data_IF_971478492048
#
_entry.id   IF_971478492048
#
_cell.length_a   1.000
_cell.length_b   1.000
_cell.length_c   1.000
_cell.angle_alpha   90.00
_cell.angle_beta   90.00
_cell.angle_gamma   90.00
#
_symmetry.space_group_name_H-M   'P 1'
#
loop_
_entity.id
_entity.type
_entity.pdbx_description
1 polymer ?
2 non-polymer ?
3 non-polymer ?
4 non-polymer ?
5 water ?
#
# COMPACT_ATOMS: atom_id res chain seq x y z
N UNK A 5 8.42 40.49 9.72
CA UNK A 5 7.59 40.12 8.55
C UNK A 5 8.36 39.30 7.51
N UNK A 6 7.80 38.17 7.12
CA UNK A 6 8.40 37.34 6.09
C UNK A 6 7.87 37.77 4.72
N UNK A 7 8.79 37.99 3.78
CA UNK A 7 8.38 38.36 2.43
C UNK A 7 7.90 37.14 1.64
N UNK A 8 7.22 37.38 0.53
CA UNK A 8 6.77 36.28 -0.33
C UNK A 8 7.99 35.56 -0.91
N UNK A 9 9.01 36.32 -1.27
CA UNK A 9 10.22 35.75 -1.85
C UNK A 9 10.89 34.81 -0.86
N UNK A 10 11.00 35.25 0.39
CA UNK A 10 11.64 34.44 1.41
C UNK A 10 10.75 33.25 1.77
N UNK A 11 9.44 33.48 1.79
CA UNK A 11 8.47 32.45 2.11
C UNK A 11 8.50 31.31 1.11
N UNK A 12 8.58 31.65 -0.17
CA UNK A 12 8.53 30.66 -1.25
C UNK A 12 9.67 29.65 -1.10
N UNK A 13 10.86 30.16 -0.83
CA UNK A 13 12.03 29.31 -0.64
C UNK A 13 11.94 28.50 0.65
N UNK A 14 11.51 29.14 1.72
CA UNK A 14 11.46 28.49 3.03
C UNK A 14 10.44 27.35 3.03
N UNK A 15 9.33 27.56 2.32
CA UNK A 15 8.27 26.55 2.29
C UNK A 15 8.79 25.26 1.65
N UNK A 16 9.55 25.38 0.57
CA UNK A 16 10.14 24.19 -0.04
C UNK A 16 11.09 23.49 0.93
N UNK A 17 11.89 24.26 1.65
CA UNK A 17 12.81 23.66 2.63
C UNK A 17 12.01 22.87 3.65
N UNK A 18 10.92 23.48 4.12
CA UNK A 18 10.11 22.85 5.16
C UNK A 18 9.42 21.60 4.61
N UNK A 19 8.83 21.71 3.42
CA UNK A 19 8.19 20.55 2.80
C UNK A 19 9.15 19.37 2.73
N UNK A 20 10.36 19.63 2.23
CA UNK A 20 11.36 18.60 2.06
C UNK A 20 11.74 17.94 3.39
N UNK A 21 11.96 18.78 4.40
CA UNK A 21 12.40 18.30 5.70
C UNK A 21 11.28 17.55 6.41
N UNK A 22 10.07 18.09 6.31
CA UNK A 22 8.90 17.47 6.94
C UNK A 22 8.52 16.17 6.24
N UNK A 23 8.63 16.13 4.92
CA UNK A 23 8.31 14.93 4.18
C UNK A 23 9.30 13.81 4.47
N UNK A 24 10.57 14.18 4.61
CA UNK A 24 11.59 13.19 5.00
C UNK A 24 11.27 12.61 6.37
N UNK A 25 10.95 13.47 7.34
CA UNK A 25 10.60 12.98 8.67
C UNK A 25 9.37 12.08 8.57
N UNK A 26 8.48 12.43 7.65
CA UNK A 26 7.24 11.68 7.48
C UNK A 26 7.50 10.33 6.84
N UNK A 27 8.42 10.32 5.88
CA UNK A 27 8.87 9.05 5.31
C UNK A 27 9.39 8.13 6.41
N UNK A 28 10.29 8.64 7.24
CA UNK A 28 10.86 7.85 8.32
C UNK A 28 9.77 7.32 9.26
N UNK A 29 8.84 8.20 9.63
CA UNK A 29 7.84 7.88 10.65
C UNK A 29 6.72 6.99 10.10
N UNK A 30 6.21 7.31 8.92
CA UNK A 30 5.02 6.63 8.39
C UNK A 30 5.35 5.46 7.47
N UNK A 31 6.50 5.50 6.81
CA UNK A 31 6.84 4.44 5.88
C UNK A 31 7.86 3.45 6.44
N UNK A 32 8.89 3.96 7.10
CA UNK A 32 9.89 3.09 7.71
C UNK A 32 9.52 2.74 9.15
N UNK A 33 8.42 3.32 9.63
CA UNK A 33 8.00 3.11 11.01
C UNK A 33 9.18 3.26 11.98
N UNK A 34 9.96 4.30 11.78
CA UNK A 34 11.13 4.55 12.62
C UNK A 34 11.52 6.02 12.59
N UNK A 35 10.81 6.86 13.34
CA UNK A 35 11.10 8.29 13.35
C UNK A 35 12.52 8.55 13.83
N UNK A 36 13.16 9.58 13.28
CA UNK A 36 14.48 9.97 13.74
C UNK A 36 14.40 11.12 14.76
N UNK A 37 13.52 12.09 14.51
CA UNK A 37 13.38 13.22 15.43
C UNK A 37 12.20 13.10 16.38
N UNK A 38 12.30 13.79 17.52
CA UNK A 38 11.22 13.88 18.48
C UNK A 38 10.04 14.64 17.88
N UNK A 39 8.82 14.24 18.24
CA UNK A 39 7.62 14.80 17.63
C UNK A 39 7.61 16.32 17.66
N UNK A 40 8.14 16.91 18.73
CA UNK A 40 8.08 18.36 18.89
C UNK A 40 8.96 19.04 17.84
N UNK A 41 10.00 18.34 17.41
CA UNK A 41 10.82 18.81 16.30
C UNK A 41 9.95 18.94 15.06
N UNK A 42 9.16 17.91 14.79
CA UNK A 42 8.30 17.90 13.62
C UNK A 42 7.21 18.95 13.76
N UNK A 43 6.61 19.01 14.94
CA UNK A 43 5.45 19.89 15.17
C UNK A 43 5.83 21.35 15.00
N UNK A 44 7.01 21.71 15.48
CA UNK A 44 7.49 23.08 15.41
C UNK A 44 7.71 23.49 13.96
N UNK A 45 8.31 22.60 13.17
CA UNK A 45 8.53 22.89 11.76
C UNK A 45 7.21 22.95 11.00
N UNK A 46 6.31 22.03 11.34
CA UNK A 46 5.02 21.95 10.67
C UNK A 46 4.22 23.23 10.91
N UNK A 47 4.26 23.74 12.12
CA UNK A 47 3.55 24.98 12.44
C UNK A 47 4.16 26.15 11.68
N UNK A 48 5.48 26.15 11.53
CA UNK A 48 6.12 27.21 10.77
C UNK A 48 5.59 27.17 9.35
N UNK A 49 5.43 25.96 8.81
CA UNK A 49 4.92 25.79 7.46
C UNK A 49 3.46 26.23 7.34
N UNK A 50 2.64 25.83 8.31
CA UNK A 50 1.25 26.27 8.32
C UNK A 50 1.16 27.79 8.36
N UNK A 51 2.02 28.42 9.15
CA UNK A 51 2.02 29.87 9.25
C UNK A 51 2.29 30.50 7.89
N UNK A 52 3.27 29.94 7.18
CA UNK A 52 3.62 30.43 5.86
C UNK A 52 2.49 30.23 4.86
N UNK A 53 1.86 29.06 4.90
CA UNK A 53 0.78 28.76 3.95
C UNK A 53 -0.47 29.56 4.27
N UNK A 54 -0.68 29.83 5.55
CA UNK A 54 -1.81 30.64 5.96
C UNK A 54 -1.63 32.06 5.41
N UNK A 55 -0.41 32.57 5.52
CA UNK A 55 -0.12 33.94 5.10
C UNK A 55 -0.05 34.06 3.58
N UNK A 56 0.53 33.05 2.92
CA UNK A 56 0.59 33.02 1.47
C UNK A 56 -0.01 31.71 0.95
N UNK A 57 -1.34 31.63 0.84
CA UNK A 57 -2.02 30.39 0.44
C UNK A 57 -1.57 29.88 -0.92
N UNK A 58 -1.02 30.78 -1.73
CA UNK A 58 -0.57 30.40 -3.07
C UNK A 58 0.62 29.46 -2.98
N UNK A 59 1.25 29.39 -1.82
CA UNK A 59 2.43 28.56 -1.62
C UNK A 59 2.07 27.11 -1.32
N UNK A 60 0.80 26.86 -1.00
CA UNK A 60 0.35 25.50 -0.74
C UNK A 60 0.57 24.64 -1.98
N UNK A 61 1.17 23.46 -1.80
CA UNK A 61 1.37 22.53 -2.90
C UNK A 61 0.81 21.16 -2.54
N UNK A 62 0.51 20.33 -3.54
CA UNK A 62 0.01 18.98 -3.29
C UNK A 62 0.93 18.06 -2.47
N UNK A 63 2.23 18.33 -2.46
CA UNK A 63 3.12 17.50 -1.65
C UNK A 63 3.42 18.11 -0.29
N UNK A 64 2.77 19.21 0.03
CA UNK A 64 2.94 19.76 1.37
C UNK A 64 2.21 18.86 2.36
N UNK A 65 2.87 18.55 3.48
CA UNK A 65 2.32 17.66 4.51
C UNK A 65 1.04 18.18 5.19
N UNK A 66 0.74 19.47 5.04
CA UNK A 66 -0.46 20.01 5.66
C UNK A 66 -1.72 19.54 4.91
N UNK A 67 -1.53 19.03 3.70
CA UNK A 67 -2.66 18.60 2.89
C UNK A 67 -3.17 17.21 3.30
N UNK A 68 -2.45 16.57 4.23
CA UNK A 68 -2.83 15.22 4.66
C UNK A 68 -4.17 15.21 5.39
N UNK A 69 -4.57 16.35 5.95
CA UNK A 69 -5.84 16.43 6.66
C UNK A 69 -7.02 16.47 5.69
N UNK A 70 -6.73 16.58 4.40
CA UNK A 70 -7.77 16.58 3.40
C UNK A 70 -8.58 17.87 3.41
N UNK A 71 -9.72 17.84 2.75
CA UNK A 71 -10.56 19.02 2.67
C UNK A 71 -11.59 18.92 1.57
N UNK A 72 -11.24 18.19 0.51
CA UNK A 72 -12.12 18.04 -0.64
C UNK A 72 -13.33 17.17 -0.31
N UNK A 73 -14.49 17.52 -0.86
CA UNK A 73 -15.67 16.68 -0.75
C UNK A 73 -16.19 16.37 -2.16
N UNK A 74 -16.25 15.09 -2.49
CA UNK A 74 -16.66 14.68 -3.84
C UNK A 74 -18.15 14.39 -3.87
N UNK A 75 -18.74 14.47 -5.06
CA UNK A 75 -20.12 14.07 -5.28
C UNK A 75 -20.18 12.58 -5.60
N UNK A 76 -19.08 12.05 -6.11
CA UNK A 76 -19.00 10.64 -6.43
C UNK A 76 -17.61 10.34 -6.98
N UNK A 77 -17.32 9.07 -7.22
CA UNK A 77 -16.02 8.68 -7.75
C UNK A 77 -16.10 8.42 -9.25
N UNK A 78 -15.13 8.95 -9.99
CA UNK A 78 -14.99 8.64 -11.40
C UNK A 78 -14.57 7.18 -11.56
N UNK A 79 -14.91 6.59 -12.69
CA UNK A 79 -14.38 5.27 -13.02
C UNK A 79 -12.87 5.35 -13.15
N UNK A 80 -12.19 4.29 -12.75
CA UNK A 80 -10.73 4.24 -12.84
C UNK A 80 -10.34 2.98 -13.60
N UNK A 81 -10.13 3.09 -14.92
CA UNK A 81 -9.69 1.93 -15.69
C UNK A 81 -8.32 1.40 -15.29
N UNK A 82 -8.18 0.07 -15.34
CA UNK A 82 -6.90 -0.60 -15.22
C UNK A 82 -6.59 -1.28 -16.55
N UNK A 83 -5.89 -0.58 -17.43
CA UNK A 83 -5.55 -1.14 -18.74
C UNK A 83 -4.72 -2.40 -18.55
N UNK A 84 -3.80 -2.35 -17.59
CA UNK A 84 -3.13 -3.55 -17.13
C UNK A 84 -3.98 -4.10 -15.99
N UNK A 85 -4.70 -5.19 -16.23
CA UNK A 85 -5.71 -5.66 -15.28
C UNK A 85 -5.14 -6.01 -13.92
N UNK A 86 -5.96 -5.84 -12.88
CA UNK A 86 -5.61 -6.30 -11.55
C UNK A 86 -6.31 -7.63 -11.29
N UNK A 87 -5.55 -8.72 -11.40
CA UNK A 87 -6.11 -10.05 -11.23
C UNK A 87 -6.39 -10.35 -9.76
N UNK A 88 -7.05 -11.48 -9.52
CA UNK A 88 -7.14 -12.01 -8.18
C UNK A 88 -6.36 -13.32 -8.08
N UNK A 89 -6.49 -14.02 -6.95
CA UNK A 89 -5.63 -15.16 -6.64
C UNK A 89 -6.40 -16.47 -6.63
N UNK A 90 -5.77 -17.53 -7.14
CA UNK A 90 -6.24 -18.90 -6.89
C UNK A 90 -6.01 -19.23 -5.42
N UNK A 91 -6.86 -20.06 -4.85
CA UNK A 91 -6.76 -20.40 -3.44
C UNK A 91 -6.39 -21.85 -3.17
N UNK A 92 -5.63 -22.05 -2.09
CA UNK A 92 -5.44 -23.38 -1.53
C UNK A 92 -5.77 -23.32 -0.06
N UNK A 93 -6.15 -24.45 0.51
CA UNK A 93 -6.60 -24.46 1.90
C UNK A 93 -5.94 -25.56 2.71
N UNK A 94 -5.13 -26.39 2.05
CA UNK A 94 -4.44 -27.48 2.75
C UNK A 94 -2.98 -27.58 2.35
N UNK A 95 -2.20 -28.23 3.22
CA UNK A 95 -0.81 -28.53 2.91
C UNK A 95 -0.76 -29.17 1.53
N UNK A 96 -1.71 -30.07 1.29
CA UNK A 96 -1.79 -30.78 0.02
C UNK A 96 -1.97 -29.82 -1.14
N UNK A 97 -2.90 -28.88 -0.98
CA UNK A 97 -3.16 -27.89 -2.02
C UNK A 97 -1.89 -27.15 -2.41
N UNK A 98 -1.05 -26.84 -1.43
CA UNK A 98 0.16 -26.09 -1.68
C UNK A 98 1.23 -26.92 -2.39
N UNK A 99 1.32 -28.19 -2.01
CA UNK A 99 2.27 -29.09 -2.65
C UNK A 99 1.83 -29.44 -4.06
N UNK A 100 0.52 -29.54 -4.27
CA UNK A 100 -0.01 -29.76 -5.60
C UNK A 100 0.28 -28.55 -6.49
N UNK A 101 0.23 -27.36 -5.90
CA UNK A 101 0.52 -26.14 -6.66
C UNK A 101 1.96 -26.21 -7.13
N UNK A 102 2.86 -26.60 -6.23
CA UNK A 102 4.27 -26.72 -6.53
C UNK A 102 4.51 -27.80 -7.56
N UNK A 103 3.77 -28.90 -7.47
CA UNK A 103 3.93 -29.97 -8.43
C UNK A 103 3.52 -29.51 -9.83
N UNK A 104 2.44 -28.74 -9.92
CA UNK A 104 1.99 -28.22 -11.21
C UNK A 104 2.99 -27.23 -11.77
N UNK A 105 3.55 -26.39 -10.90
CA UNK A 105 4.54 -25.42 -11.35
C UNK A 105 5.79 -26.08 -11.91
N UNK A 106 6.32 -27.07 -11.19
CA UNK A 106 7.51 -27.78 -11.65
C UNK A 106 7.24 -28.51 -12.96
N UNK A 107 6.06 -29.11 -13.08
CA UNK A 107 5.68 -29.80 -14.30
C UNK A 107 5.74 -28.82 -15.48
N UNK A 108 5.27 -27.60 -15.25
CA UNK A 108 5.23 -26.62 -16.33
C UNK A 108 6.60 -26.02 -16.66
N UNK A 109 7.40 -25.76 -15.63
CA UNK A 109 8.69 -25.11 -15.80
C UNK A 109 9.81 -26.11 -16.09
N UNK A 110 9.73 -27.29 -15.51
CA UNK A 110 10.71 -28.34 -15.80
C UNK A 110 11.88 -28.39 -14.85
N UNK A 111 11.78 -27.68 -13.73
CA UNK A 111 12.86 -27.67 -12.74
C UNK A 111 12.33 -27.18 -11.40
N UNK A 112 13.12 -27.33 -10.33
CA UNK A 112 12.72 -26.74 -9.04
C UNK A 112 12.65 -25.23 -9.16
N UNK A 113 11.69 -24.63 -8.45
CA UNK A 113 11.47 -23.18 -8.54
C UNK A 113 11.41 -22.51 -7.16
N UNK A 114 12.03 -21.34 -7.05
CA UNK A 114 12.02 -20.58 -5.81
C UNK A 114 10.75 -19.76 -5.66
N UNK A 115 10.27 -19.61 -4.43
CA UNK A 115 9.05 -18.84 -4.18
C UNK A 115 9.31 -17.65 -3.27
N UNK A 116 8.80 -16.49 -3.67
CA UNK A 116 8.70 -15.37 -2.76
C UNK A 116 7.38 -15.47 -1.97
N UNK A 117 7.48 -15.55 -0.65
CA UNK A 117 6.29 -15.65 0.18
C UNK A 117 5.98 -14.37 0.94
N UNK A 118 4.72 -13.97 0.90
CA UNK A 118 4.28 -12.74 1.52
C UNK A 118 3.03 -12.99 2.35
N UNK A 119 2.89 -12.25 3.45
CA UNK A 119 1.67 -12.32 4.25
C UNK A 119 0.53 -11.71 3.44
N UNK A 120 -0.63 -12.36 3.45
CA UNK A 120 -1.80 -11.84 2.73
C UNK A 120 -2.53 -10.82 3.59
N UNK A 121 -2.33 -9.55 3.27
CA UNK A 121 -2.86 -8.44 4.06
C UNK A 121 -4.38 -8.38 3.88
N UNK A 122 -5.12 -8.50 4.98
CA UNK A 122 -6.57 -8.42 4.90
C UNK A 122 -6.99 -6.96 4.74
N UNK A 123 -7.20 -6.53 3.50
CA UNK A 123 -7.63 -5.18 3.26
C UNK A 123 -8.24 -5.02 1.88
N UNK A 124 -7.93 -3.91 1.23
CA UNK A 124 -8.45 -3.63 -0.10
C UNK A 124 -7.27 -3.41 -1.07
N UNK A 125 -7.42 -3.90 -2.29
CA UNK A 125 -6.35 -3.75 -3.28
C UNK A 125 -6.39 -2.35 -3.89
N UNK A 126 -5.23 -1.72 -3.98
CA UNK A 126 -5.11 -0.36 -4.47
C UNK A 126 -4.05 -0.24 -5.56
N UNK A 127 -4.22 0.74 -6.44
CA UNK A 127 -3.25 1.01 -7.49
C UNK A 127 -2.86 2.49 -7.44
N UNK A 128 -1.57 2.76 -7.47
CA UNK A 128 -1.06 4.12 -7.31
C UNK A 128 -0.20 4.50 -8.51
N UNK A 129 -0.65 5.52 -9.25
CA UNK A 129 0.05 5.96 -10.45
C UNK A 129 0.83 7.24 -10.16
N UNK A 130 2.09 7.23 -10.55
CA UNK A 130 2.94 8.41 -10.43
C UNK A 130 3.43 8.84 -11.80
N UNK A 131 3.44 10.15 -12.04
CA UNK A 131 4.05 10.70 -13.23
C UNK A 131 5.17 11.66 -12.88
N UNK A 132 6.37 11.35 -13.37
CA UNK A 132 7.54 12.16 -13.07
C UNK A 132 7.69 12.37 -11.58
N UNK A 133 7.36 11.35 -10.80
CA UNK A 133 7.51 11.42 -9.36
C UNK A 133 6.27 11.89 -8.62
N UNK A 134 5.31 12.45 -9.34
CA UNK A 134 4.13 13.03 -8.72
C UNK A 134 2.97 12.05 -8.65
N UNK A 135 2.33 11.94 -7.49
CA UNK A 135 1.13 11.12 -7.33
C UNK A 135 0.00 11.75 -8.12
N UNK A 136 -0.55 11.01 -9.08
CA UNK A 136 -1.61 11.56 -9.93
C UNK A 136 -2.90 10.73 -9.97
N UNK A 137 -2.84 9.46 -9.57
CA UNK A 137 -4.07 8.69 -9.41
C UNK A 137 -3.98 7.58 -8.38
N UNK A 138 -5.04 7.46 -7.60
CA UNK A 138 -5.22 6.29 -6.77
C UNK A 138 -6.55 5.63 -7.12
N UNK A 139 -6.58 4.30 -7.12
CA UNK A 139 -7.74 3.56 -7.57
C UNK A 139 -7.92 2.26 -6.79
N UNK A 140 -9.18 1.89 -6.57
CA UNK A 140 -9.49 0.56 -6.04
C UNK A 140 -9.38 -0.43 -7.18
N UNK A 141 -9.28 -1.71 -6.84
CA UNK A 141 -9.22 -2.77 -7.84
C UNK A 141 -10.56 -2.88 -8.57
N UNK A 142 -11.67 -2.70 -7.85
CA UNK A 142 -12.97 -2.86 -8.47
C UNK A 142 -13.16 -4.25 -9.05
N UNK A 143 -13.67 -4.33 -10.27
CA UNK A 143 -13.93 -5.62 -10.93
C UNK A 143 -12.69 -6.12 -11.66
N UNK A 144 -11.57 -5.44 -11.46
CA UNK A 144 -10.33 -5.94 -12.02
C UNK A 144 -9.88 -5.17 -13.25
N UNK A 145 -10.82 -4.67 -14.04
CA UNK A 145 -10.47 -3.79 -15.16
C UNK A 145 -11.02 -2.37 -14.99
N UNK A 146 -11.97 -2.21 -14.07
CA UNK A 146 -12.40 -0.87 -13.67
C UNK A 146 -12.68 -0.79 -12.18
N UNK A 147 -11.98 0.13 -11.52
CA UNK A 147 -12.25 0.39 -10.11
C UNK A 147 -12.76 1.81 -9.97
N UNK A 148 -12.69 2.33 -8.75
CA UNK A 148 -13.10 3.71 -8.48
C UNK A 148 -11.88 4.59 -8.31
N UNK A 149 -11.97 5.82 -8.80
CA UNK A 149 -10.89 6.79 -8.63
C UNK A 149 -10.97 7.44 -7.24
N UNK A 150 -10.11 6.98 -6.34
CA UNK A 150 -10.10 7.50 -4.97
C UNK A 150 -8.81 8.27 -4.69
N UNK A 151 -8.34 9.00 -5.69
CA UNK A 151 -7.10 9.75 -5.58
C UNK A 151 -7.16 10.68 -4.37
N UNK A 152 -8.27 11.39 -4.20
CA UNK A 152 -8.34 12.43 -3.16
C UNK A 152 -8.29 11.82 -1.76
N UNK A 153 -8.94 10.68 -1.59
CA UNK A 153 -8.89 9.98 -0.31
C UNK A 153 -7.49 9.49 0.01
N UNK A 154 -6.81 8.92 -0.98
CA UNK A 154 -5.51 8.33 -0.74
C UNK A 154 -4.45 9.39 -0.43
N UNK A 155 -4.70 10.63 -0.82
CA UNK A 155 -3.82 11.73 -0.43
C UNK A 155 -3.74 11.86 1.08
N UNK A 156 -4.80 11.42 1.79
CA UNK A 156 -4.79 11.56 3.24
C UNK A 156 -4.16 10.36 3.93
N UNK A 157 -3.80 9.34 3.16
CA UNK A 157 -3.18 8.15 3.74
C UNK A 157 -1.68 8.38 3.88
N UNK A 158 -1.22 8.47 5.13
CA UNK A 158 0.07 9.10 5.43
C UNK A 158 1.28 8.37 4.85
N UNK A 159 1.16 7.05 4.66
CA UNK A 159 2.25 6.27 4.08
C UNK A 159 2.35 6.36 2.57
N UNK A 160 1.36 6.99 1.93
CA UNK A 160 1.37 7.17 0.48
C UNK A 160 2.12 8.45 0.10
N UNK A 161 3.28 8.30 -0.55
CA UNK A 161 4.08 9.47 -0.92
C UNK A 161 3.36 10.31 -1.98
N UNK A 162 3.34 11.63 -1.79
CA UNK A 162 2.77 12.54 -2.79
C UNK A 162 3.78 12.90 -3.86
N UNK A 163 5.06 12.87 -3.50
CA UNK A 163 6.13 13.04 -4.47
C UNK A 163 7.28 12.09 -4.12
N UNK A 164 7.68 11.27 -5.09
CA UNK A 164 8.81 10.39 -4.91
C UNK A 164 10.12 11.17 -5.10
N UNK A 165 11.18 10.75 -4.42
CA UNK A 165 12.47 11.44 -4.53
C UNK A 165 12.98 11.46 -5.97
N UNK A 166 12.82 10.34 -6.67
CA UNK A 166 13.18 10.26 -8.08
C UNK A 166 11.94 10.41 -8.95
N UNK A 167 12.02 11.27 -9.98
CA UNK A 167 10.89 11.62 -10.86
C UNK A 167 10.49 10.47 -11.79
N UNK A 168 10.26 9.31 -11.19
CA UNK A 168 9.94 8.10 -11.93
C UNK A 168 8.47 8.06 -12.30
N UNK A 169 8.15 7.52 -13.47
CA UNK A 169 6.77 7.28 -13.85
C UNK A 169 6.44 5.81 -13.76
N UNK A 170 5.56 5.47 -12.83
CA UNK A 170 5.26 4.07 -12.50
C UNK A 170 3.88 3.98 -11.89
N UNK A 171 3.27 2.81 -12.00
CA UNK A 171 2.06 2.53 -11.24
C UNK A 171 2.31 1.31 -10.38
N UNK A 172 2.25 1.51 -9.07
CA UNK A 172 2.51 0.44 -8.11
C UNK A 172 1.19 0.01 -7.49
N UNK A 173 1.15 -1.24 -7.05
CA UNK A 173 -0.07 -1.80 -6.49
C UNK A 173 0.21 -2.52 -5.17
N UNK A 174 -0.79 -2.52 -4.30
CA UNK A 174 -0.65 -3.19 -3.03
C UNK A 174 -1.96 -3.22 -2.26
N UNK A 175 -1.85 -3.28 -0.93
CA UNK A 175 -3.03 -3.31 -0.07
C UNK A 175 -3.10 -2.06 0.82
N UNK A 176 -4.30 -1.51 0.95
CA UNK A 176 -4.59 -0.50 1.96
C UNK A 176 -5.48 -1.12 3.02
N UNK A 177 -5.18 -0.85 4.29
CA UNK A 177 -5.82 -1.56 5.38
C UNK A 177 -5.88 -0.67 6.61
N UNK A 178 -6.67 -1.08 7.60
CA UNK A 178 -6.72 -0.38 8.88
C UNK A 178 -6.11 -1.23 9.97
N UNK A 179 -5.11 -0.71 10.68
CA UNK A 179 -4.49 -1.47 11.77
C UNK A 179 -5.54 -1.89 12.81
N UNK A 180 -5.30 -3.01 13.49
CA UNK A 180 -6.25 -3.52 14.49
C UNK A 180 -6.64 -2.46 15.51
N UNK A 181 -5.65 -1.79 16.08
CA UNK A 181 -5.92 -0.80 17.11
C UNK A 181 -6.84 0.31 16.61
N UNK A 182 -6.63 0.76 15.38
CA UNK A 182 -7.46 1.81 14.80
C UNK A 182 -8.87 1.30 14.54
N UNK A 183 -8.97 0.03 14.15
CA UNK A 183 -10.24 -0.63 13.97
C UNK A 183 -11.02 -0.61 15.29
N UNK A 184 -10.37 -1.04 16.36
CA UNK A 184 -11.01 -1.06 17.67
C UNK A 184 -11.46 0.36 18.06
N UNK A 185 -10.55 1.31 17.91
CA UNK A 185 -10.83 2.69 18.28
C UNK A 185 -12.01 3.23 17.50
N UNK A 186 -12.06 2.94 16.20
CA UNK A 186 -13.09 3.48 15.33
C UNK A 186 -14.48 2.91 15.64
N UNK A 187 -14.53 1.64 16.04
CA UNK A 187 -15.80 1.02 16.37
C UNK A 187 -16.37 1.59 17.67
N UNK A 188 -15.48 1.92 18.61
CA UNK A 188 -15.90 2.53 19.85
C UNK A 188 -16.49 3.89 19.57
N UNK A 189 -15.83 4.65 18.71
CA UNK A 189 -16.31 5.97 18.31
C UNK A 189 -17.70 5.85 17.68
N UNK A 190 -17.89 4.80 16.87
CA UNK A 190 -19.18 4.56 16.25
C UNK A 190 -20.24 4.14 17.28
N UNK A 191 -19.86 3.32 18.26
CA UNK A 191 -20.77 2.97 19.33
C UNK A 191 -21.22 4.24 20.07
N UNK A 192 -20.28 5.14 20.31
CA UNK A 192 -20.58 6.36 21.05
C UNK A 192 -21.54 7.29 20.31
N UNK A 193 -21.45 7.29 18.98
CA UNK A 193 -22.25 8.21 18.18
C UNK A 193 -23.46 7.55 17.52
N UNK A 194 -23.83 6.37 18.02
CA UNK A 194 -25.05 5.73 17.56
C UNK A 194 -24.98 5.08 16.19
N UNK A 195 -23.77 4.78 15.72
CA UNK A 195 -23.61 4.19 14.39
C UNK A 195 -23.43 2.68 14.46
N UNK A 196 -23.71 1.99 13.35
CA UNK A 196 -23.40 0.58 13.24
C UNK A 196 -21.88 0.38 13.14
N UNK A 197 -21.36 -0.58 13.88
CA UNK A 197 -19.93 -0.86 13.82
C UNK A 197 -19.59 -1.61 12.52
N UNK A 198 -18.32 -1.59 12.14
CA UNK A 198 -17.83 -2.44 11.06
C UNK A 198 -17.52 -3.84 11.59
N UNK A 199 -17.82 -4.86 10.78
CA UNK A 199 -17.71 -6.24 11.22
C UNK A 199 -16.26 -6.64 11.40
N UNK A 200 -15.39 -6.04 10.60
CA UNK A 200 -13.96 -6.32 10.65
C UNK A 200 -13.17 -5.17 10.03
N UNK A 201 -11.87 -5.12 10.28
CA UNK A 201 -11.03 -4.05 9.72
C UNK A 201 -11.05 -3.95 8.20
N UNK A 202 -11.21 -5.09 7.52
CA UNK A 202 -11.31 -5.04 6.07
C UNK A 202 -12.52 -4.19 5.67
N UNK A 203 -13.66 -4.42 6.31
CA UNK A 203 -14.85 -3.66 5.98
C UNK A 203 -14.72 -2.20 6.38
N UNK A 204 -14.02 -1.95 7.48
CA UNK A 204 -13.79 -0.57 7.94
C UNK A 204 -12.90 0.18 6.96
N UNK A 205 -11.91 -0.51 6.41
CA UNK A 205 -11.05 0.10 5.41
C UNK A 205 -11.83 0.44 4.15
N UNK A 206 -12.74 -0.46 3.76
CA UNK A 206 -13.51 -0.30 2.54
C UNK A 206 -14.51 0.84 2.65
N UNK A 207 -15.19 0.90 3.80
CA UNK A 207 -16.11 1.99 4.06
C UNK A 207 -15.39 3.32 4.12
N UNK A 208 -14.17 3.31 4.64
CA UNK A 208 -13.38 4.54 4.75
C UNK A 208 -12.97 5.08 3.39
N UNK A 209 -12.55 4.17 2.51
CA UNK A 209 -12.11 4.58 1.18
C UNK A 209 -13.30 4.96 0.30
N UNK A 210 -14.50 4.62 0.75
CA UNK A 210 -15.72 4.94 0.03
C UNK A 210 -16.33 6.26 0.50
N UNK A 211 -15.78 6.84 1.55
CA UNK A 211 -16.28 8.11 2.03
C UNK A 211 -15.96 9.19 1.00
N UNK A 212 -16.89 10.14 0.84
CA UNK A 212 -16.71 11.19 -0.14
C UNK A 212 -16.06 12.43 0.46
N UNK A 213 -16.15 12.58 1.77
CA UNK A 213 -15.51 13.70 2.46
C UNK A 213 -14.09 13.29 2.88
N UNK A 214 -13.09 13.84 2.21
CA UNK A 214 -11.71 13.45 2.46
C UNK A 214 -11.28 13.75 3.89
N UNK A 215 -11.91 14.74 4.53
CA UNK A 215 -11.54 15.15 5.88
C UNK A 215 -11.81 14.04 6.89
N UNK A 216 -12.85 13.25 6.62
CA UNK A 216 -13.18 12.11 7.47
C UNK A 216 -12.22 10.96 7.21
N UNK A 217 -11.89 10.73 5.95
CA UNK A 217 -10.93 9.70 5.62
C UNK A 217 -9.59 9.94 6.30
N UNK A 218 -9.12 11.19 6.25
CA UNK A 218 -7.84 11.55 6.85
C UNK A 218 -7.78 11.14 8.33
N UNK A 219 -8.94 11.01 8.95
CA UNK A 219 -8.99 10.68 10.37
C UNK A 219 -8.98 9.18 10.66
N UNK A 220 -9.14 8.36 9.62
CA UNK A 220 -9.37 6.92 9.80
C UNK A 220 -8.11 6.06 9.96
N UNK A 221 -6.93 6.68 9.92
CA UNK A 221 -5.69 5.97 10.24
C UNK A 221 -5.40 4.79 9.32
N UNK A 222 -5.66 4.92 8.03
CA UNK A 222 -5.36 3.85 7.07
C UNK A 222 -3.87 3.74 6.78
N UNK A 223 -3.43 2.56 6.37
CA UNK A 223 -2.02 2.35 6.03
C UNK A 223 -1.89 1.43 4.81
N UNK A 224 -0.66 1.24 4.34
CA UNK A 224 -0.43 0.50 3.11
C UNK A 224 0.76 -0.44 3.19
N UNK A 225 0.72 -1.48 2.36
CA UNK A 225 1.89 -2.26 1.98
C UNK A 225 1.82 -2.42 0.47
N UNK A 226 2.89 -2.08 -0.23
CA UNK A 226 2.90 -2.18 -1.69
C UNK A 226 3.67 -3.44 -2.07
N UNK A 227 3.18 -4.18 -3.07
CA UNK A 227 3.83 -5.44 -3.42
C UNK A 227 4.00 -5.77 -4.91
N UNK A 228 3.61 -4.86 -5.80
CA UNK A 228 3.86 -5.10 -7.23
C UNK A 228 3.75 -3.82 -8.05
N UNK A 229 4.17 -3.88 -9.32
CA UNK A 229 3.92 -2.79 -10.25
C UNK A 229 3.10 -3.27 -11.44
N UNK A 230 2.20 -2.42 -11.92
CA UNK A 230 1.40 -2.76 -13.09
C UNK A 230 2.31 -2.73 -14.30
N UNK A 231 2.97 -1.59 -14.48
CA UNK A 231 3.83 -1.37 -15.62
C UNK A 231 5.24 -1.07 -15.11
N UNK A 232 6.19 -1.91 -15.49
CA UNK A 232 7.55 -1.76 -15.00
C UNK A 232 8.25 -0.55 -15.62
N UNK A 233 8.84 -0.73 -16.79
CA UNK A 233 9.57 0.37 -17.41
C UNK A 233 10.87 0.64 -16.69
N UNK A 234 10.96 1.75 -15.92
CA UNK A 234 12.18 2.14 -15.22
C UNK A 234 12.59 1.19 -14.09
N UNK A 235 11.63 0.40 -13.61
CA UNK A 235 11.90 -0.61 -12.60
C UNK A 235 12.90 -1.65 -13.10
N UNK A 236 13.85 -2.03 -12.25
CA UNK A 236 14.93 -2.92 -12.67
C UNK A 236 14.84 -4.33 -12.09
N UNK A 237 13.90 -4.56 -11.19
CA UNK A 237 13.75 -5.88 -10.57
C UNK A 237 13.49 -6.97 -11.62
N UNK A 238 14.01 -8.16 -11.38
CA UNK A 238 13.76 -9.28 -12.28
C UNK A 238 13.10 -10.44 -11.52
N UNK A 239 13.01 -10.27 -10.20
CA UNK A 239 12.30 -11.22 -9.34
C UNK A 239 11.40 -10.45 -8.36
N UNK A 240 10.37 -11.12 -7.88
CA UNK A 240 9.43 -10.51 -6.94
C UNK A 240 10.18 -9.95 -5.72
N UNK A 241 11.11 -10.74 -5.21
CA UNK A 241 11.87 -10.36 -4.02
C UNK A 241 12.64 -9.09 -4.29
N UNK A 242 13.19 -8.99 -5.51
CA UNK A 242 13.83 -7.77 -5.96
C UNK A 242 12.83 -6.63 -6.06
N UNK A 243 11.64 -6.95 -6.56
CA UNK A 243 10.59 -5.95 -6.72
C UNK A 243 10.20 -5.34 -5.38
N UNK A 244 10.18 -6.16 -4.34
CA UNK A 244 9.82 -5.68 -3.00
C UNK A 244 10.90 -4.74 -2.45
N UNK A 245 12.16 -5.12 -2.67
CA UNK A 245 13.26 -4.24 -2.30
C UNK A 245 13.22 -2.94 -3.09
N UNK A 246 12.94 -3.04 -4.39
CA UNK A 246 12.96 -1.85 -5.24
C UNK A 246 11.83 -0.90 -4.87
N UNK A 247 10.67 -1.47 -4.54
CA UNK A 247 9.53 -0.67 -4.07
C UNK A 247 9.87 0.11 -2.80
N UNK A 248 10.52 -0.55 -1.84
CA UNK A 248 11.03 0.11 -0.66
C UNK A 248 12.01 1.21 -1.06
N UNK A 249 12.94 0.88 -1.96
CA UNK A 249 14.00 1.81 -2.34
C UNK A 249 13.45 3.11 -2.89
N UNK A 250 12.40 3.03 -3.71
CA UNK A 250 11.89 4.24 -4.33
C UNK A 250 10.89 4.97 -3.45
N UNK A 251 10.60 4.41 -2.28
CA UNK A 251 9.91 5.17 -1.26
C UNK A 251 8.52 4.71 -0.90
N UNK A 252 8.21 3.43 -1.13
CA UNK A 252 6.92 2.91 -0.69
C UNK A 252 7.06 2.05 0.55
N UNK A 253 5.96 1.90 1.28
CA UNK A 253 5.96 1.04 2.46
C UNK A 253 5.75 -0.40 2.01
N UNK A 254 6.60 -1.29 2.50
CA UNK A 254 6.52 -2.70 2.13
C UNK A 254 6.47 -3.55 3.40
N UNK A 255 5.88 -4.73 3.30
CA UNK A 255 5.77 -5.57 4.49
C UNK A 255 7.06 -6.32 4.70
N UNK A 256 7.65 -6.17 5.91
CA UNK A 256 8.97 -6.69 6.26
C UNK A 256 9.04 -8.21 6.43
N UNK A 257 7.89 -8.86 6.45
CA UNK A 257 7.82 -10.27 6.80
C UNK A 257 7.99 -11.27 5.64
N UNK A 258 8.30 -10.76 4.46
CA UNK A 258 8.46 -11.63 3.29
C UNK A 258 9.72 -12.48 3.41
N UNK A 259 9.71 -13.65 2.78
CA UNK A 259 10.92 -14.44 2.66
C UNK A 259 11.02 -15.14 1.30
N UNK A 260 12.24 -15.15 0.75
CA UNK A 260 12.55 -15.93 -0.44
C UNK A 260 12.75 -17.37 0.00
N UNK A 261 11.91 -18.28 -0.49
CA UNK A 261 11.99 -19.69 -0.13
C UNK A 261 12.47 -20.56 -1.28
N UNK A 262 13.48 -21.38 -1.03
CA UNK A 262 14.10 -22.14 -2.12
C UNK A 262 13.48 -23.49 -2.36
N UNK A 263 12.59 -23.93 -1.47
CA UNK A 263 11.85 -25.17 -1.69
C UNK A 263 10.42 -25.05 -1.19
N UNK A 264 9.55 -25.92 -1.69
CA UNK A 264 8.15 -25.92 -1.28
C UNK A 264 8.07 -26.22 0.22
N UNK A 265 9.07 -26.94 0.73
CA UNK A 265 9.11 -27.27 2.14
C UNK A 265 9.38 -26.02 2.96
N UNK A 266 10.29 -25.18 2.49
CA UNK A 266 10.56 -23.91 3.14
C UNK A 266 9.27 -23.07 3.13
N UNK A 267 8.52 -23.17 2.04
CA UNK A 267 7.26 -22.44 1.94
C UNK A 267 6.29 -22.94 3.01
N UNK A 268 6.17 -24.24 3.15
CA UNK A 268 5.27 -24.77 4.15
C UNK A 268 5.72 -24.36 5.55
N UNK A 269 7.03 -24.22 5.74
CA UNK A 269 7.56 -23.83 7.04
C UNK A 269 7.19 -22.38 7.34
N UNK A 270 7.25 -21.55 6.32
CA UNK A 270 6.88 -20.15 6.44
C UNK A 270 5.41 -20.04 6.84
N UNK A 271 4.56 -20.82 6.19
CA UNK A 271 3.14 -20.79 6.46
C UNK A 271 2.86 -21.11 7.92
N UNK A 272 3.45 -22.20 8.41
CA UNK A 272 3.25 -22.61 9.80
C UNK A 272 3.82 -21.56 10.76
N UNK A 273 4.94 -20.96 10.37
CA UNK A 273 5.57 -19.94 11.20
C UNK A 273 4.64 -18.76 11.47
N UNK A 274 4.04 -18.23 10.41
CA UNK A 274 3.25 -17.02 10.54
C UNK A 274 1.80 -17.32 10.85
N UNK A 275 1.43 -18.60 10.69
CA UNK A 275 0.12 -19.06 11.12
C UNK A 275 0.04 -18.96 12.64
N UNK A 276 1.18 -19.12 13.31
CA UNK A 276 1.22 -19.01 14.76
C UNK A 276 1.66 -17.63 15.23
N UNK A 277 2.37 -16.90 14.37
CA UNK A 277 2.73 -15.51 14.67
C UNK A 277 1.53 -14.59 14.45
N UNK A 278 0.48 -15.13 13.88
CA UNK A 278 -0.63 -14.36 13.34
C UNK A 278 -1.19 -13.30 14.29
N UNK A 279 -1.55 -13.71 15.50
CA UNK A 279 -2.26 -12.82 16.42
C UNK A 279 -1.37 -11.70 16.93
N UNK A 280 -0.05 -11.88 16.83
CA UNK A 280 0.88 -10.89 17.35
C UNK A 280 1.04 -9.72 16.38
N UNK A 281 0.53 -9.86 15.17
CA UNK A 281 0.66 -8.80 14.17
C UNK A 281 -0.32 -7.65 14.44
N UNK A 282 0.13 -6.41 14.21
CA UNK A 282 -0.73 -5.24 14.39
C UNK A 282 -1.82 -5.10 13.32
N UNK A 283 -1.78 -5.99 12.34
CA UNK A 283 -2.77 -6.00 11.26
C UNK A 283 -3.29 -7.41 11.01
N UNK A 284 -4.50 -7.49 10.45
CA UNK A 284 -5.09 -8.78 10.11
C UNK A 284 -4.58 -9.30 8.77
N UNK A 285 -4.28 -10.60 8.74
CA UNK A 285 -3.95 -11.31 7.52
C UNK A 285 -4.94 -12.46 7.37
N UNK A 286 -5.26 -12.84 6.14
CA UNK A 286 -6.17 -13.95 5.94
C UNK A 286 -5.46 -15.14 5.33
N UNK A 287 -4.14 -15.06 5.27
CA UNK A 287 -3.35 -16.17 4.76
C UNK A 287 -1.96 -15.75 4.31
N UNK A 288 -1.40 -16.56 3.43
CA UNK A 288 -0.07 -16.33 2.88
C UNK A 288 -0.16 -16.39 1.36
N UNK A 289 0.55 -15.48 0.69
CA UNK A 289 0.61 -15.51 -0.76
C UNK A 289 1.95 -16.08 -1.22
N UNK A 290 1.90 -17.12 -2.04
CA UNK A 290 3.12 -17.76 -2.54
C UNK A 290 3.30 -17.42 -4.02
N UNK A 291 4.38 -16.72 -4.34
CA UNK A 291 4.62 -16.31 -5.71
C UNK A 291 5.89 -16.92 -6.29
N UNK A 292 5.80 -17.41 -7.51
CA UNK A 292 7.00 -17.77 -8.26
C UNK A 292 7.90 -16.53 -8.35
N UNK A 293 9.13 -16.68 -7.89
CA UNK A 293 10.01 -15.51 -7.73
C UNK A 293 10.49 -14.92 -9.06
N UNK A 294 11.01 -15.76 -9.95
CA UNK A 294 11.58 -15.25 -11.20
C UNK A 294 10.49 -14.73 -12.12
N UNK A 295 10.61 -13.47 -12.55
CA UNK A 295 9.60 -12.89 -13.42
C UNK A 295 9.54 -13.65 -14.74
N UNK A 296 10.69 -14.17 -15.19
CA UNK A 296 10.72 -14.89 -16.45
C UNK A 296 9.89 -16.16 -16.35
N UNK A 297 9.85 -16.76 -15.17
CA UNK A 297 9.06 -17.95 -14.95
C UNK A 297 7.57 -17.60 -14.78
N UNK A 298 7.30 -16.47 -14.14
CA UNK A 298 5.92 -15.97 -14.09
C UNK A 298 5.36 -15.81 -15.50
N UNK A 299 6.17 -15.27 -16.41
CA UNK A 299 5.72 -15.04 -17.77
C UNK A 299 5.42 -16.37 -18.45
N UNK A 300 6.27 -17.35 -18.20
CA UNK A 300 6.14 -18.64 -18.83
C UNK A 300 4.84 -19.33 -18.40
N UNK A 301 4.45 -19.15 -17.15
CA UNK A 301 3.22 -19.79 -16.66
C UNK A 301 1.98 -19.02 -17.07
N UNK A 302 2.09 -17.70 -17.16
CA UNK A 302 0.98 -16.90 -17.64
C UNK A 302 -0.18 -16.80 -16.66
N UNK A 303 -1.36 -16.48 -17.20
CA UNK A 303 -2.54 -16.22 -16.38
C UNK A 303 -3.71 -17.06 -16.89
N UNK A 304 -4.56 -17.52 -15.99
CA UNK A 304 -5.90 -17.97 -16.36
C UNK A 304 -6.72 -16.72 -16.60
N UNK A 305 -8.02 -16.89 -16.82
CA UNK A 305 -8.91 -15.73 -16.91
C UNK A 305 -8.93 -14.94 -15.59
N UNK A 306 -8.93 -15.65 -14.46
CA UNK A 306 -9.11 -15.03 -13.14
C UNK A 306 -7.80 -14.60 -12.47
N UNK A 307 -6.74 -15.36 -12.69
CA UNK A 307 -5.60 -15.29 -11.79
C UNK A 307 -4.30 -15.71 -12.47
N UNK A 308 -3.16 -15.37 -11.87
CA UNK A 308 -1.89 -15.91 -12.37
C UNK A 308 -1.81 -17.39 -12.07
N UNK A 309 -1.11 -18.13 -12.94
CA UNK A 309 -0.77 -19.50 -12.62
C UNK A 309 0.48 -19.56 -11.74
N UNK A 310 1.17 -18.44 -11.59
CA UNK A 310 2.45 -18.41 -10.89
C UNK A 310 2.34 -18.08 -9.40
N UNK A 311 1.12 -18.03 -8.89
CA UNK A 311 0.89 -17.71 -7.49
C UNK A 311 -0.31 -18.46 -6.95
N UNK A 312 -0.38 -18.56 -5.63
CA UNK A 312 -1.55 -19.12 -4.98
C UNK A 312 -1.67 -18.56 -3.57
N UNK A 313 -2.88 -18.35 -3.11
CA UNK A 313 -3.13 -17.85 -1.76
C UNK A 313 -3.48 -19.01 -0.83
N UNK A 314 -2.63 -19.26 0.16
CA UNK A 314 -3.03 -20.19 1.20
C UNK A 314 -3.89 -19.46 2.20
N UNK A 315 -5.17 -19.85 2.26
CA UNK A 315 -6.13 -19.18 3.13
C UNK A 315 -6.17 -19.86 4.50
N UNK A 316 -6.09 -19.07 5.56
CA UNK A 316 -6.35 -19.57 6.90
C UNK A 316 -7.83 -19.87 7.01
N UNK A 317 -8.19 -21.04 7.56
CA UNK A 317 -9.60 -21.44 7.67
C UNK A 317 -10.43 -20.51 8.54
#
# INVERSE_FOLDING_TARGET
MEQQPLTLTAATTRAQELRKQLNQYSHEYYVKDQPSVEDYVYDRLYKELVDIETEFPDLITPDSPTQRVGGKVLSGFEKAPHDIPMYSLNDGFSKEDIFAFDERVRKAIGKPVAYCCELKIDGLAISLRYENGVFVRGATRGDGTVGENITENLRTVRSVPMRLTEPISVEVRGECYMPKQSFVALNEEREENGQDIFANPRNAAAGSLRQLDTKIVAKRNLNTFLYTVADFGPMKAKTQFEALEELSAIGFRTNPERQLCQSIDEVWAYIEEYHEKRSTLPYEIDGIVIKVNEFALQDELGFTVKAPRWAIAYKFPPEEAETLEHHHHHH
#
